data_IF_954703423360
#
_entry.id   IF_954703423360
#
_cell.length_a   1.000
_cell.length_b   1.000
_cell.length_c   1.000
_cell.angle_alpha   90.00
_cell.angle_beta   90.00
_cell.angle_gamma   90.00
#
_symmetry.space_group_name_H-M   'P 1'
#
loop_
_entity.id
_entity.type
_entity.pdbx_description
1 polymer ?
#
# COMPACT_ATOMS: atom_id res chain seq x y z
N UNK A 1 -2.63 25.55 -12.71
CA UNK A 1 -3.77 23.91 -12.33
C UNK A 1 -4.16 22.85 -13.48
N UNK A 2 -4.14 23.27 -14.88
CA UNK A 2 -3.96 21.56 -15.39
C UNK A 2 -2.93 21.23 -15.87
N UNK A 3 -2.05 22.26 -16.11
CA UNK A 3 -0.39 21.48 -16.22
C UNK A 3 -0.36 20.59 -14.95
N UNK A 4 -0.28 20.72 -13.78
CA UNK A 4 -0.16 19.89 -12.48
C UNK A 4 -0.60 18.85 -12.31
N UNK A 5 -2.29 18.92 -13.14
CA UNK A 5 -3.05 17.60 -13.62
C UNK A 5 -2.26 16.77 -14.50
N UNK A 6 -2.06 17.38 -15.17
CA UNK A 6 -1.56 16.44 -16.63
C UNK A 6 -0.48 15.67 -16.38
N UNK A 7 0.74 16.70 -15.62
CA UNK A 7 1.92 15.67 -15.03
C UNK A 7 1.59 14.27 -14.21
N UNK A 8 0.33 14.75 -13.15
CA UNK A 8 0.57 13.48 -12.09
C UNK A 8 -0.32 12.76 -12.68
N UNK A 9 -1.15 12.81 -13.98
CA UNK A 9 -1.52 11.79 -14.55
C UNK A 9 -0.23 10.91 -15.53
N UNK A 10 0.65 12.04 -15.73
CA UNK A 10 1.56 10.84 -16.88
C UNK A 10 2.39 9.87 -15.81
N UNK A 11 2.91 10.56 -14.32
CA UNK A 11 3.18 10.05 -13.58
C UNK A 11 2.73 8.79 -13.26
N UNK A 12 1.36 9.14 -12.98
CA UNK A 12 0.43 7.89 -11.91
C UNK A 12 -0.34 7.01 -13.07
N UNK A 13 -0.16 7.37 -14.31
CA UNK A 13 -0.87 6.27 -15.82
C UNK A 13 -0.73 4.40 -15.64
N UNK A 14 0.21 4.51 -14.67
CA UNK A 14 1.36 3.06 -14.64
C UNK A 14 0.00 2.27 -13.08
N UNK A 15 -0.64 3.19 -12.42
CA UNK A 15 -1.28 3.10 -10.94
C UNK A 15 -3.06 3.05 -11.36
N UNK A 16 -3.68 1.86 -10.77
CA UNK A 16 -5.10 1.43 -10.65
C UNK A 16 -6.13 2.48 -9.37
N UNK A 17 -5.35 2.15 -8.63
CA UNK A 17 -6.45 2.27 -7.33
C UNK A 17 -5.12 3.26 -5.90
N UNK A 18 -5.86 3.34 -5.02
CA UNK A 18 -5.67 4.55 -3.89
C UNK A 18 -6.56 3.57 -2.84
N UNK A 19 -5.73 2.83 -2.37
CA UNK A 19 -5.76 1.59 -1.44
C UNK A 19 -6.07 3.05 -0.04
N UNK A 20 -7.28 2.27 0.91
CA UNK A 20 -6.68 3.17 2.09
C UNK A 20 -6.98 1.89 3.01
N UNK A 21 -5.88 1.69 3.49
CA UNK A 21 -6.04 0.57 4.86
C UNK A 21 -6.62 0.92 5.99
N UNK A 22 -7.83 0.69 6.49
CA UNK A 22 -8.36 0.52 7.31
C UNK A 22 -7.60 -0.31 8.73
N UNK A 23 -6.92 0.55 9.64
CA UNK A 23 -6.60 0.00 10.91
C UNK A 23 -7.36 0.86 12.19
N UNK A 24 -7.02 0.25 13.21
CA UNK A 24 -7.62 0.77 14.52
C UNK A 24 -6.86 2.09 14.68
N UNK A 25 -6.08 2.54 13.64
CA UNK A 25 -5.37 3.55 14.13
C UNK A 25 -5.88 5.37 14.06
N UNK A 26 -7.35 5.30 13.14
CA UNK A 26 -7.94 6.40 12.95
C UNK A 26 -9.38 6.26 12.70
N UNK A 27 -9.85 8.05 12.59
CA UNK A 27 -11.32 7.22 12.15
C UNK A 27 -11.21 7.61 10.62
N UNK A 28 -11.91 6.30 10.17
CA UNK A 28 -12.15 6.43 8.47
C UNK A 28 -13.01 8.08 8.51
N UNK A 29 -14.23 8.05 9.23
CA UNK A 29 -15.24 8.86 8.77
C UNK A 29 -13.99 10.35 8.57
N UNK A 30 -12.90 10.66 9.21
CA UNK A 30 -12.41 11.59 8.92
C UNK A 30 -11.46 12.27 7.95
N UNK A 31 -11.27 10.75 7.08
CA UNK A 31 -10.03 10.92 6.02
C UNK A 31 -10.85 10.20 4.54
N UNK A 32 -12.11 9.41 4.86
CA UNK A 32 -12.19 8.42 3.58
C UNK A 32 -12.69 9.84 2.68
N UNK A 33 -13.75 10.93 2.96
CA UNK A 33 -13.83 11.98 2.35
C UNK A 33 -13.10 12.93 1.37
N UNK A 34 -11.64 13.04 1.84
CA UNK A 34 -10.44 13.51 1.36
C UNK A 34 -9.48 12.15 0.73
N UNK A 35 -9.73 11.37 0.84
CA UNK A 35 -8.84 10.51 -0.20
C UNK A 35 -9.09 10.07 -1.13
N UNK A 36 -10.96 9.94 -0.73
CA UNK A 36 -11.90 9.91 -2.37
C UNK A 36 -11.77 10.87 -3.16
N UNK A 37 -11.65 12.48 -3.04
CA UNK A 37 -11.38 13.41 -3.72
C UNK A 37 -9.92 13.66 -4.05
N UNK A 38 -9.57 13.14 -3.33
CA UNK A 38 -7.56 12.56 -4.36
C UNK A 38 -8.29 11.80 -5.29
N UNK A 39 -8.45 10.75 -5.41
CA UNK A 39 -8.41 9.36 -6.07
C UNK A 39 -9.22 10.13 -7.44
N UNK A 40 -9.75 11.03 -7.17
CA UNK A 40 -11.06 11.36 -8.04
C UNK A 40 -10.24 12.44 -8.73
N UNK A 41 -9.11 13.38 -8.18
CA UNK A 41 -8.85 14.12 -8.92
C UNK A 41 -7.12 13.30 -9.96
N UNK A 42 -7.03 12.47 -9.23
CA UNK A 42 -5.39 11.35 -9.76
C UNK A 42 -6.32 10.49 -10.84
N UNK A 43 -7.74 10.39 -10.79
CA UNK A 43 -7.99 9.63 -11.96
C UNK A 43 -7.69 7.96 -11.46
N UNK A 44 -7.74 7.68 -10.49
CA UNK A 44 -7.19 7.04 -9.74
C UNK A 44 -8.77 6.08 -9.31
N UNK A 45 -8.97 4.53 -8.51
CA UNK A 45 -10.05 3.81 -8.22
C UNK A 45 -9.77 3.97 -6.76
N UNK A 46 -10.27 4.45 -5.36
CA UNK A 46 -10.82 4.90 -4.49
C UNK A 46 -11.44 3.52 -3.71
N UNK A 47 -10.04 2.82 -2.90
CA UNK A 47 -10.40 1.08 -2.52
C UNK A 47 -10.20 1.76 -0.53
N UNK A 48 -10.97 0.58 0.19
CA UNK A 48 -10.63 0.62 1.58
C UNK A 48 -10.69 -0.96 1.17
N UNK A 49 -9.47 -1.18 2.41
CA UNK A 49 -9.01 -2.74 2.74
C UNK A 49 -8.86 -2.87 4.08
N UNK A 50 -9.45 -3.83 4.59
CA UNK A 50 -9.17 -3.85 6.48
C UNK A 50 -7.76 -4.44 6.26
N UNK A 51 -7.04 -3.97 7.48
CA UNK A 51 -5.62 -4.19 7.95
C UNK A 51 -5.50 -3.95 9.37
N UNK A 52 -4.18 -4.24 9.63
CA UNK A 52 -3.66 -4.43 10.88
C UNK A 52 -2.39 -3.91 11.03
N UNK A 53 -2.54 -3.28 12.67
CA UNK A 53 -0.92 -2.85 12.81
C UNK A 53 -0.07 -3.78 13.52
N UNK A 54 -0.45 -4.92 13.61
CA UNK A 54 0.36 -6.20 14.44
C UNK A 54 1.56 -5.93 13.65
N UNK A 55 1.67 -6.06 12.58
CA UNK A 55 3.43 -6.58 12.08
C UNK A 55 4.33 -5.18 12.40
N UNK A 56 3.55 -3.97 12.38
CA UNK A 56 4.23 -2.62 12.79
C UNK A 56 4.35 -2.49 14.27
N UNK A 57 3.29 -3.29 15.04
CA UNK A 57 3.77 -3.00 16.63
C UNK A 57 5.12 -4.06 17.06
N UNK A 58 4.96 -4.97 16.37
CA UNK A 58 5.74 -6.55 16.93
C UNK A 58 7.51 -5.94 16.09
N UNK A 59 7.44 -5.56 15.25
CA UNK A 59 8.65 -4.67 14.57
C UNK A 59 8.93 -3.54 15.48
N UNK A 60 8.67 -2.72 16.23
CA UNK A 60 8.37 -1.69 16.86
C UNK A 60 9.30 -2.24 18.44
N UNK A 61 8.45 -3.03 18.77
CA UNK A 61 8.53 -4.49 20.19
C UNK A 61 9.91 -5.41 20.02
N UNK A 62 10.42 -5.29 18.97
CA UNK A 62 11.78 -6.35 18.74
C UNK A 62 10.93 -7.80 18.43
N UNK A 63 9.83 -7.99 18.62
CA UNK A 63 8.89 -9.28 18.27
C UNK A 63 9.23 -9.79 17.12
N UNK A 64 10.46 -10.04 16.86
CA UNK A 64 10.82 -11.19 15.62
C UNK A 64 10.39 -12.37 15.74
N UNK A 65 9.57 -13.01 15.19
CA UNK A 65 8.80 -14.38 15.25
C UNK A 65 8.10 -14.59 13.74
N UNK A 66 7.85 -15.76 13.29
CA UNK A 66 7.39 -16.11 12.33
C UNK A 66 6.97 -15.45 11.32
N UNK A 67 6.71 -14.30 11.64
CA UNK A 67 5.70 -12.78 10.75
C UNK A 67 7.03 -12.28 9.96
N UNK A 68 8.09 -12.48 10.68
CA UNK A 68 9.41 -11.76 9.91
C UNK A 68 10.57 -12.75 9.14
N UNK A 69 10.72 -12.44 8.08
CA UNK A 69 12.32 -13.24 7.80
C UNK A 69 13.50 -12.33 7.96
N UNK A 70 14.41 -13.14 8.72
CA UNK A 70 15.03 -12.24 8.92
C UNK A 70 16.96 -12.97 8.09
N UNK A 71 17.15 -11.70 7.37
CA UNK A 71 18.77 -11.85 6.77
C UNK A 71 19.77 -11.82 7.05
N UNK A 72 20.91 -12.41 7.06
CA UNK A 72 22.12 -12.22 7.67
C UNK A 72 22.60 -11.28 6.82
N UNK A 73 23.69 -10.44 7.60
CA UNK A 73 24.34 -9.63 7.40
C UNK A 73 25.54 -9.92 6.15
N UNK A 74 25.45 -9.54 5.54
CA UNK A 74 26.47 -10.09 3.61
C UNK A 74 25.74 -10.46 2.39
N UNK A 75 24.30 -11.09 3.40
CA UNK A 75 23.34 -11.39 2.35
C UNK A 75 23.31 -10.51 0.84
N UNK A 76 22.66 -11.31 -0.26
CA UNK A 76 22.43 -10.57 -1.11
C UNK A 76 20.83 -10.89 -1.31
N UNK A 77 20.16 -9.89 -0.98
CA UNK A 77 18.54 -9.78 -0.50
C UNK A 77 18.17 -9.55 -1.96
N UNK A 78 17.17 -10.85 -2.19
CA UNK A 78 16.94 -10.97 -4.01
C UNK A 78 15.37 -11.05 -3.08
N UNK A 79 14.01 -10.98 -4.66
CA UNK A 79 12.64 -11.51 -3.75
C UNK A 79 12.35 -12.25 -3.37
N UNK A 80 13.08 -13.69 -3.90
CA UNK A 80 12.76 -14.79 -3.18
C UNK A 80 13.23 -15.03 -2.33
N UNK A 81 14.29 -14.40 -1.66
CA UNK A 81 14.40 -14.32 0.07
C UNK A 81 13.18 -13.72 0.91
N UNK A 82 12.70 -12.84 0.41
CA UNK A 82 11.68 -11.84 0.68
C UNK A 82 10.56 -13.30 1.16
N UNK A 83 9.67 -13.46 1.60
CA UNK A 83 8.55 -14.42 2.04
C UNK A 83 7.26 -14.01 1.81
N UNK A 84 7.34 -12.86 0.62
CA UNK A 84 6.19 -11.85 0.05
C UNK A 84 4.66 -12.83 0.09
N UNK A 85 4.03 -12.71 1.01
CA UNK A 85 2.93 -13.46 0.94
C UNK A 85 1.48 -11.79 0.67
N UNK A 86 0.59 -11.81 0.23
CA UNK A 86 0.68 -12.76 -0.90
C UNK A 86 1.17 -12.50 -2.15
N UNK A 87 1.46 -13.49 -3.70
CA UNK A 87 2.06 -12.95 -4.57
C UNK A 87 1.67 -11.59 -4.99
N UNK A 88 2.71 -11.09 -5.51
CA UNK A 88 2.19 -9.50 -6.30
C UNK A 88 0.98 -9.46 -7.00
N UNK A 89 0.05 -8.36 -6.04
CA UNK A 89 -1.20 -8.39 -6.55
C UNK A 89 -0.92 -8.52 -8.30
N UNK A 90 -2.08 -9.20 -9.06
CA UNK A 90 -2.00 -10.02 -10.00
C UNK A 90 -2.39 -9.53 -10.76
N UNK A 91 -1.94 -9.12 -12.35
CA UNK A 91 -2.06 -7.89 -13.05
C UNK A 91 -3.66 -8.08 -13.08
N UNK A 92 -4.52 -9.39 -13.09
CA UNK A 92 -5.74 -9.23 -13.10
C UNK A 92 -6.80 -8.52 -11.65
N UNK A 93 -6.03 -8.13 -10.63
CA UNK A 93 -6.63 -7.25 -9.86
C UNK A 93 -6.16 -6.00 -9.84
N UNK A 94 -5.60 -5.34 -10.48
CA UNK A 94 -5.51 -4.43 -11.14
C UNK A 94 -6.40 -4.44 -12.59
N UNK A 95 -7.61 -4.06 -12.39
CA UNK A 95 -9.16 -4.05 -13.21
C UNK A 95 -9.19 -3.91 -14.39
N UNK A 96 -9.09 -3.90 -15.57
CA UNK A 96 -8.95 -3.90 -17.00
C UNK A 96 -8.61 -2.05 -17.02
#
# INVERSE_FOLDING_TARGET
RERTREIYRLMLKGYKNLYVIRTDAYDPAEILPQTRDLAAALYLQHRVIDGSLTMIRKALLKEWDDDFTIIEAGTTVDLKALRLLPEPLTRADLGS
#
